data_IF_179253506745
#
_entry.id   IF_179253506745
#
_cell.length_a   1.000
_cell.length_b   1.000
_cell.length_c   1.000
_cell.angle_alpha   90.00
_cell.angle_beta   90.00
_cell.angle_gamma   90.00
#
_symmetry.space_group_name_H-M   'P 1'
#
loop_
_entity.id
_entity.type
_entity.pdbx_description
1 polymer ?
#
# COMPACT_ATOMS: atom_id res chain seq x y z
N UNK A 1 -17.73 -3.17 -33.59
CA UNK A 1 -16.56 -3.26 -34.82
C UNK A 1 -15.65 -4.38 -34.34
N UNK A 2 -14.61 -4.41 -35.25
CA UNK A 2 -13.32 -5.24 -35.41
C UNK A 2 -12.02 -4.47 -34.92
N UNK A 3 -11.93 -4.37 -34.41
CA UNK A 3 -10.12 -3.64 -33.72
C UNK A 3 -9.44 -4.77 -33.73
N UNK A 4 -8.72 -4.36 -34.16
CA UNK A 4 -6.97 -5.25 -34.19
C UNK A 4 -6.12 -4.57 -33.20
N UNK A 5 -5.41 -5.28 -32.43
CA UNK A 5 -5.07 -4.84 -31.36
C UNK A 5 -3.48 -5.43 -31.14
N UNK A 6 -2.06 -5.34 -31.37
CA UNK A 6 -1.10 -5.96 -31.27
C UNK A 6 -0.32 -5.33 -29.22
N UNK A 7 -0.69 -6.97 -29.20
CA UNK A 7 0.44 -7.06 -27.72
C UNK A 7 1.10 -7.83 -27.32
N UNK A 8 2.45 -8.47 -26.57
CA UNK A 8 3.28 -9.17 -26.53
C UNK A 8 1.87 -10.77 -25.88
N UNK A 9 2.99 -11.69 -26.24
CA UNK A 9 2.22 -12.99 -25.89
C UNK A 9 2.07 -13.18 -24.43
N UNK A 10 3.19 -12.75 -23.96
CA UNK A 10 3.22 -12.85 -22.34
C UNK A 10 2.00 -12.13 -21.84
N UNK A 11 1.81 -10.84 -22.37
CA UNK A 11 0.89 -9.86 -21.92
C UNK A 11 -0.61 -10.44 -22.05
N UNK A 12 -0.54 -10.87 -22.98
CA UNK A 12 -1.99 -11.84 -23.68
C UNK A 12 -2.40 -12.79 -23.04
N UNK A 13 -1.24 -13.85 -22.68
CA UNK A 13 -1.91 -14.88 -21.37
C UNK A 13 -2.17 -14.66 -20.33
N UNK A 14 -1.16 -13.44 -19.59
CA UNK A 14 -1.55 -13.31 -18.15
C UNK A 14 -3.23 -12.21 -18.51
N UNK A 15 -3.34 -11.12 -19.68
CA UNK A 15 -4.93 -10.98 -19.65
C UNK A 15 -6.16 -12.04 -19.84
N UNK A 16 -5.74 -12.56 -20.27
CA UNK A 16 -6.37 -14.30 -20.26
C UNK A 16 -6.84 -14.51 -19.46
N UNK A 17 -6.04 -15.51 -18.36
CA UNK A 17 -5.65 -15.81 -17.37
C UNK A 17 -6.68 -14.81 -16.33
N UNK A 18 -6.14 -13.70 -16.31
CA UNK A 18 -7.65 -12.63 -15.76
C UNK A 18 -8.56 -12.59 -15.76
N UNK A 19 -9.09 -12.48 -16.94
CA UNK A 19 -10.41 -12.63 -17.49
C UNK A 19 -11.38 -13.93 -17.32
N UNK A 20 -10.60 -14.62 -17.29
CA UNK A 20 -10.82 -16.27 -16.74
C UNK A 20 -11.31 -16.10 -15.02
N UNK A 21 -10.11 -15.93 -14.79
CA UNK A 21 -10.53 -15.21 -12.91
C UNK A 21 -11.67 -14.64 -12.57
N UNK A 22 -12.45 -13.75 -13.46
CA UNK A 22 -13.39 -13.01 -13.38
C UNK A 22 -14.52 -13.53 -14.36
N UNK A 23 -14.60 -14.53 -14.58
CA UNK A 23 -15.73 -15.48 -15.40
C UNK A 23 -16.22 -14.30 -16.59
N UNK A 24 -14.90 -13.30 -17.65
CA UNK A 24 -15.12 -12.93 -18.44
C UNK A 24 -14.23 -13.27 -19.30
N UNK A 25 -15.31 -12.85 -20.65
CA UNK A 25 -14.54 -13.01 -21.84
C UNK A 25 -13.39 -12.33 -21.95
N UNK A 26 -12.15 -12.51 -23.08
CA UNK A 26 -11.30 -11.63 -23.20
C UNK A 26 -11.93 -10.25 -24.20
N UNK A 27 -12.95 -10.34 -24.60
CA UNK A 27 -13.17 -9.02 -25.17
C UNK A 27 -14.56 -8.50 -23.79
N UNK A 28 -15.22 -9.15 -23.53
CA UNK A 28 -15.72 -8.29 -22.47
C UNK A 28 -14.99 -7.90 -21.12
N UNK A 29 -13.99 -8.16 -21.01
CA UNK A 29 -13.20 -7.87 -20.04
C UNK A 29 -12.14 -6.50 -20.20
N UNK A 30 -11.87 -6.65 -21.71
CA UNK A 30 -10.88 -5.55 -22.61
C UNK A 30 -12.33 -4.44 -22.32
N UNK A 31 -13.64 -4.83 -22.83
CA UNK A 31 -14.08 -3.45 -23.45
C UNK A 31 -14.59 -2.92 -21.74
N UNK A 32 -14.70 -3.83 -21.19
CA UNK A 32 -15.02 -3.03 -19.30
C UNK A 32 -13.71 -1.88 -18.60
N UNK A 33 -12.34 -2.77 -19.27
CA UNK A 33 -11.30 -1.64 -18.41
C UNK A 33 -11.29 -0.64 -19.43
N UNK A 34 -11.66 -0.48 -20.96
CA UNK A 34 -11.23 0.73 -21.78
C UNK A 34 -13.07 1.22 -21.01
N UNK A 35 -13.83 1.09 -21.02
CA UNK A 35 -15.02 1.71 -20.27
C UNK A 35 -14.67 2.51 -19.15
N UNK A 36 -13.95 1.59 -18.14
CA UNK A 36 -13.77 2.06 -17.20
C UNK A 36 -12.52 3.22 -16.81
N UNK A 37 -11.49 3.30 -17.80
CA UNK A 37 -10.57 4.16 -18.21
C UNK A 37 -11.30 5.39 -18.70
N UNK A 38 -12.19 4.92 -19.37
CA UNK A 38 -12.69 6.53 -20.62
C UNK A 38 -13.72 7.22 -19.29
N UNK A 39 -14.27 6.46 -18.64
CA UNK A 39 -15.59 7.39 -17.29
C UNK A 39 -15.25 7.26 -16.46
N UNK A 40 -13.47 6.59 -15.91
CA UNK A 40 -13.00 7.47 -14.89
C UNK A 40 -12.46 8.71 -15.32
N UNK A 41 -13.10 9.90 -14.60
CA UNK A 41 -12.65 11.16 -14.75
C UNK A 41 -11.11 10.81 -14.89
N UNK A 42 -10.36 11.68 -15.35
CA UNK A 42 -8.81 11.63 -15.43
C UNK A 42 -8.42 12.58 -14.46
N UNK A 43 -8.60 11.63 -13.01
CA UNK A 43 -7.84 12.31 -11.94
C UNK A 43 -6.48 11.78 -12.29
N UNK A 44 -5.31 13.17 -12.32
CA UNK A 44 -3.88 12.28 -12.71
C UNK A 44 -3.59 11.49 -11.52
N UNK A 45 -2.80 10.29 -12.12
CA UNK A 45 -2.83 9.18 -11.27
C UNK A 45 -2.24 9.85 -9.56
N UNK A 46 -3.42 8.98 -8.82
CA UNK A 46 -3.18 9.33 -7.18
C UNK A 46 -1.92 8.60 -6.84
N UNK A 47 -1.25 7.80 -7.13
CA UNK A 47 0.42 7.86 -6.90
C UNK A 47 0.48 8.91 -6.20
N UNK A 48 0.37 10.17 -7.10
CA UNK A 48 0.54 11.43 -6.20
C UNK A 48 0.12 11.58 -4.30
N UNK A 49 -0.89 11.19 -4.73
CA UNK A 49 -1.98 11.60 -3.62
C UNK A 49 -1.57 10.57 -2.24
N UNK A 50 -1.28 8.89 -2.89
CA UNK A 50 -0.65 7.70 -2.05
C UNK A 50 0.76 8.18 -1.52
N UNK A 51 1.43 9.05 -2.51
CA UNK A 51 2.97 8.90 -1.75
C UNK A 51 2.89 10.14 -0.75
N UNK A 52 1.81 11.10 -0.68
CA UNK A 52 2.25 12.19 -0.36
C UNK A 52 1.51 11.92 1.14
N UNK A 53 0.47 11.19 1.17
CA UNK A 53 -0.10 10.43 2.42
C UNK A 53 0.88 9.68 3.00
N UNK A 54 1.67 8.97 2.56
CA UNK A 54 2.35 7.84 2.79
C UNK A 54 3.69 8.99 3.62
N UNK A 55 4.33 9.99 3.01
CA UNK A 55 5.40 10.92 3.33
C UNK A 55 4.81 11.16 4.62
N UNK A 56 3.29 12.30 4.80
CA UNK A 56 2.76 12.51 5.54
C UNK A 56 3.13 12.04 6.98
N UNK A 57 2.42 10.23 6.49
CA UNK A 57 2.03 9.69 7.83
C UNK A 57 3.92 9.23 8.38
N UNK A 58 4.43 9.30 7.49
CA UNK A 58 6.28 8.70 7.85
C UNK A 58 6.44 10.28 8.55
N UNK A 59 6.55 11.00 8.34
CA UNK A 59 6.37 12.62 9.06
C UNK A 59 5.82 12.56 10.58
N UNK A 60 4.64 12.42 10.78
CA UNK A 60 4.06 11.76 11.70
C UNK A 60 4.69 10.95 12.88
N UNK A 61 5.21 9.94 12.53
CA UNK A 61 6.18 8.49 12.85
C UNK A 61 7.32 8.96 13.41
N UNK A 62 7.66 9.74 12.82
CA UNK A 62 9.33 10.02 13.11
C UNK A 62 9.39 11.19 14.44
N UNK A 63 7.97 12.24 14.29
CA UNK A 63 8.17 13.47 15.26
C UNK A 63 7.43 12.67 16.36
N UNK A 64 6.37 11.67 16.65
CA UNK A 64 6.31 11.09 17.69
C UNK A 64 7.42 10.29 18.08
N UNK A 65 8.51 9.33 17.11
CA UNK A 65 9.55 8.39 17.47
C UNK A 65 10.42 9.79 18.36
N UNK A 66 11.21 10.55 17.53
CA UNK A 66 11.78 11.86 18.42
C UNK A 66 11.24 12.22 19.70
N UNK A 67 9.99 12.27 19.98
CA UNK A 67 9.29 12.76 21.22
C UNK A 67 9.21 11.37 21.98
N UNK A 68 9.34 10.55 21.76
CA UNK A 68 9.76 8.96 22.70
C UNK A 68 11.53 9.06 23.36
N UNK A 69 11.96 9.39 21.88
CA UNK A 69 12.91 8.85 22.17
C UNK A 69 14.09 10.15 23.10
N UNK A 70 13.41 11.53 23.46
CA UNK A 70 13.28 12.47 24.33
C UNK A 70 13.14 12.13 26.06
N UNK A 71 12.35 10.93 26.09
CA UNK A 71 12.29 10.68 26.82
C UNK A 71 12.57 9.25 27.52
N UNK A 72 13.16 8.55 26.56
CA UNK A 72 14.31 7.37 26.41
C UNK A 72 15.40 7.66 26.38
N UNK A 73 15.97 7.92 27.80
CA UNK A 73 17.63 7.77 28.29
C UNK A 73 18.51 6.55 27.79
N UNK A 74 18.04 6.14 26.48
CA UNK A 74 19.16 5.13 26.87
C UNK A 74 18.74 3.48 26.94
N UNK A 75 19.45 2.32 26.46
CA UNK A 75 19.10 1.15 26.48
C UNK A 75 18.81 0.88 28.33
N UNK A 76 19.46 1.37 29.13
CA UNK A 76 19.38 1.22 30.44
C UNK A 76 18.63 1.84 31.05
N UNK A 77 17.49 1.95 31.02
CA UNK A 77 16.35 2.65 31.29
C UNK A 77 14.97 1.74 31.30
N UNK A 78 14.61 0.88 29.81
CA UNK A 78 13.64 -0.06 30.14
C UNK A 78 14.26 -1.00 30.85
N UNK A 79 15.51 -1.69 31.16
CA UNK A 79 15.94 -2.71 31.92
C UNK A 79 15.60 -2.25 33.34
N UNK A 80 15.89 -0.90 33.53
CA UNK A 80 15.97 -0.79 35.25
C UNK A 80 14.64 -0.87 35.45
N UNK A 81 13.65 0.07 34.77
CA UNK A 81 12.24 -0.47 35.14
C UNK A 81 11.36 -1.50 35.20
N UNK A 82 11.87 -2.32 34.12
CA UNK A 82 11.70 -4.06 34.45
C UNK A 82 12.29 -4.52 35.57
N UNK A 83 13.44 -3.92 36.03
CA UNK A 83 13.81 -4.33 36.96
C UNK A 83 13.40 -4.22 38.83
N UNK A 84 12.90 -2.91 38.64
CA UNK A 84 12.44 -2.33 39.70
C UNK A 84 10.69 -3.01 40.10
N UNK A 85 10.40 -2.87 38.66
CA UNK A 85 8.80 -3.84 38.64
C UNK A 85 8.80 -4.85 39.15
N UNK A 86 9.54 -5.84 38.66
CA UNK A 86 9.84 -6.88 39.23
C UNK A 86 10.47 -7.28 41.13
N UNK A 87 10.87 -6.13 41.40
CA UNK A 87 11.27 -5.58 42.81
C UNK A 87 9.45 -5.69 43.57
N UNK A 88 8.85 -4.64 43.04
CA UNK A 88 7.63 -4.53 43.48
C UNK A 88 6.37 -5.58 43.34
N UNK A 89 6.73 -6.72 42.39
CA UNK A 89 5.59 -7.45 42.55
C UNK A 89 5.99 -8.84 42.99
N UNK A 90 7.64 -9.25 44.08
CA UNK A 90 8.05 -9.94 44.52
C UNK A 90 8.35 -9.58 46.37
N UNK A 91 7.41 -8.98 46.90
CA UNK A 91 7.62 -9.21 48.15
C UNK A 91 5.92 -9.07 48.66
#
# INVERSE_FOLDING_TARGET
MKTTIEMPDALFRRAKAAAALQGLSMKEWLTNLLRREIDAPTLPASQGDKQQEIEAFNRELDRLANRISTVWQGPQDAVAAIREQRRDLGA
#
